data_IF_381889595082
#
_entry.id   IF_381889595082
#
_cell.length_a   1.000
_cell.length_b   1.000
_cell.length_c   1.000
_cell.angle_alpha   90.00
_cell.angle_beta   90.00
_cell.angle_gamma   90.00
#
_symmetry.space_group_name_H-M   'P 1'
#
loop_
_entity.id
_entity.type
_entity.pdbx_description
1 polymer ?
#
# COMPACT_ATOMS: atom_id res chain seq x y z
N UNK A 1 64.81 45.77 -51.94
CA UNK A 1 63.14 44.60 -52.30
C UNK A 1 62.92 44.03 -50.86
N UNK A 2 62.02 44.80 -50.26
CA UNK A 2 61.17 44.70 -49.88
C UNK A 2 59.67 43.72 -50.98
N UNK A 3 58.66 43.19 -49.36
CA UNK A 3 57.83 42.42 -49.75
C UNK A 3 58.17 40.73 -49.70
N UNK A 4 57.44 40.31 -48.45
CA UNK A 4 56.18 40.38 -47.96
C UNK A 4 56.28 39.01 -46.90
N UNK A 5 55.65 39.60 -45.39
CA UNK A 5 55.31 38.39 -44.91
C UNK A 5 54.15 37.84 -45.19
N UNK A 6 53.58 36.59 -44.96
CA UNK A 6 52.14 36.22 -45.21
C UNK A 6 51.34 35.96 -43.83
N UNK A 7 50.41 36.72 -43.66
CA UNK A 7 49.54 37.04 -42.39
C UNK A 7 48.99 35.95 -41.30
N UNK A 8 48.47 36.21 -40.33
CA UNK A 8 48.18 35.44 -39.44
C UNK A 8 46.68 34.42 -40.12
N UNK A 9 47.16 33.24 -39.93
CA UNK A 9 45.93 32.65 -39.64
C UNK A 9 45.53 31.41 -38.36
N UNK A 10 45.08 32.53 -37.47
CA UNK A 10 44.53 32.34 -36.07
C UNK A 10 43.46 30.86 -36.24
N UNK A 11 43.58 29.80 -36.38
CA UNK A 11 42.66 28.77 -36.27
C UNK A 11 42.29 28.40 -35.23
N UNK A 12 41.48 28.98 -34.35
CA UNK A 12 41.00 28.71 -33.36
C UNK A 12 39.91 27.31 -33.73
N UNK A 13 40.21 25.61 -33.60
CA UNK A 13 39.19 24.53 -33.29
C UNK A 13 40.08 23.58 -33.16
N UNK A 14 40.34 23.27 -31.62
CA UNK A 14 39.23 22.22 -31.20
C UNK A 14 38.62 22.33 -30.21
N UNK A 15 37.68 23.05 -29.77
CA UNK A 15 37.23 23.06 -28.26
C UNK A 15 35.46 22.32 -28.77
N UNK A 16 35.38 21.42 -28.82
CA UNK A 16 33.80 20.87 -29.65
C UNK A 16 34.07 19.93 -29.78
N UNK A 17 34.63 18.72 -29.53
CA UNK A 17 34.55 17.01 -28.94
C UNK A 17 34.23 16.41 -28.07
N UNK A 18 34.56 17.24 -26.81
CA UNK A 18 34.58 16.34 -25.08
C UNK A 18 33.08 16.98 -24.52
N UNK A 19 32.23 17.04 -25.15
CA UNK A 19 30.79 18.04 -24.25
C UNK A 19 29.31 16.67 -25.00
N UNK A 20 29.88 15.34 -25.10
CA UNK A 20 28.54 14.88 -26.15
C UNK A 20 28.60 13.18 -24.97
N UNK A 21 29.38 13.13 -23.84
CA UNK A 21 28.80 11.82 -23.40
C UNK A 21 28.06 11.72 -21.72
N UNK A 22 26.93 12.42 -21.46
CA UNK A 22 26.40 12.80 -20.60
C UNK A 22 24.58 13.30 -20.81
N UNK A 23 23.82 12.43 -21.46
CA UNK A 23 22.65 12.41 -21.04
C UNK A 23 21.96 11.28 -21.73
N UNK A 24 21.88 10.15 -21.42
CA UNK A 24 21.36 8.66 -22.02
C UNK A 24 20.83 7.82 -20.98
N UNK A 25 20.98 8.21 -19.69
CA UNK A 25 21.26 6.89 -18.50
C UNK A 25 20.18 7.24 -17.52
N UNK A 26 18.84 7.71 -17.43
CA UNK A 26 17.91 7.89 -16.54
C UNK A 26 16.74 7.30 -17.05
N UNK A 27 16.66 7.12 -18.17
CA UNK A 27 15.55 6.03 -18.46
C UNK A 27 15.13 4.72 -18.03
N UNK A 28 15.77 4.46 -16.96
CA UNK A 28 15.20 3.17 -16.51
C UNK A 28 13.63 2.81 -16.21
N UNK A 29 12.84 2.53 -16.99
CA UNK A 29 11.47 2.33 -17.49
C UNK A 29 11.41 0.98 -16.30
N UNK A 30 11.72 0.53 -14.99
CA UNK A 30 12.03 -0.43 -14.74
C UNK A 30 9.99 -1.04 -14.59
N UNK A 31 9.51 -1.59 -15.80
CA UNK A 31 8.75 -2.66 -15.71
C UNK A 31 8.61 -3.54 -14.75
N UNK A 32 7.23 -3.09 -13.78
CA UNK A 32 7.51 -4.81 -13.01
C UNK A 32 7.01 -6.15 -13.39
N UNK A 33 6.80 -6.78 -12.86
CA UNK A 33 6.69 -8.41 -13.54
C UNK A 33 5.21 -8.07 -13.63
N UNK A 34 4.62 -8.68 -14.74
CA UNK A 34 2.99 -8.76 -15.29
C UNK A 34 2.94 -10.08 -15.03
N UNK A 35 2.11 -10.90 -14.12
CA UNK A 35 1.92 -12.42 -14.16
C UNK A 35 0.16 -12.15 -15.10
N UNK A 36 0.52 -13.40 -15.51
CA UNK A 36 -0.40 -13.83 -16.28
C UNK A 36 -2.20 -13.85 -16.10
N UNK A 37 -2.39 -14.21 -14.37
CA UNK A 37 -3.50 -14.03 -13.69
C UNK A 37 -3.05 -13.87 -12.09
N UNK A 38 -4.36 -13.18 -11.52
CA UNK A 38 -3.98 -13.03 -10.00
C UNK A 38 -4.59 -14.41 -9.33
N UNK A 39 -4.15 -14.73 -7.92
CA UNK A 39 -5.66 -15.85 -6.91
C UNK A 39 -6.78 -15.60 -6.85
N UNK A 40 -6.80 -14.37 -6.57
CA UNK A 40 -8.18 -13.98 -6.60
C UNK A 40 -9.10 -13.97 -7.85
N UNK A 41 -8.19 -13.99 -9.17
CA UNK A 41 -9.26 -14.16 -10.79
C UNK A 41 -9.66 -15.90 -10.16
N UNK A 42 -9.03 -16.80 -9.51
CA UNK A 42 -9.40 -17.82 -9.88
C UNK A 42 -10.46 -18.63 -8.35
N UNK A 43 -10.43 -17.85 -7.21
CA UNK A 43 -11.06 -17.83 -6.24
C UNK A 43 -11.25 -16.51 -5.78
N UNK A 44 -12.08 -16.18 -6.17
CA UNK A 44 -12.99 -14.40 -5.93
C UNK A 44 -13.98 -14.69 -4.48
N UNK A 45 -14.84 -15.84 -4.11
CA UNK A 45 -15.85 -15.77 -2.78
C UNK A 45 -15.16 -15.52 -1.93
N UNK A 46 -15.78 -15.24 -0.71
CA UNK A 46 -15.85 -15.14 0.87
C UNK A 46 -15.14 -16.08 1.36
N UNK A 47 -15.99 -17.56 0.91
CA UNK A 47 -16.26 -18.94 1.15
C UNK A 47 -14.87 -19.76 0.84
N UNK A 48 -13.73 -18.74 0.11
CA UNK A 48 -12.85 -19.28 -1.11
C UNK A 48 -11.32 -18.77 0.05
N UNK A 49 -11.26 -17.79 0.88
CA UNK A 49 -10.47 -17.39 1.26
C UNK A 49 -9.09 -18.45 1.81
N UNK A 50 -9.89 -19.47 1.98
CA UNK A 50 -8.57 -20.89 2.50
C UNK A 50 -7.80 -21.04 1.09
N UNK A 51 -8.68 -20.99 0.04
CA UNK A 51 -8.13 -21.75 -1.27
C UNK A 51 -7.54 -20.44 -1.86
N UNK A 52 -7.29 -19.14 -1.76
CA UNK A 52 -7.14 -18.26 -2.22
C UNK A 52 -5.42 -17.88 -1.42
N UNK A 53 -6.20 -17.96 -0.14
CA UNK A 53 -4.27 -17.83 0.65
C UNK A 53 -3.29 -19.28 0.19
N UNK A 54 -3.92 -20.62 0.48
CA UNK A 54 -3.11 -21.30 -0.40
C UNK A 54 -2.40 -21.25 -1.93
N UNK A 55 -3.15 -20.33 -2.76
CA UNK A 55 -2.95 -19.99 -4.18
C UNK A 55 -1.87 -19.39 -3.50
N UNK A 56 -1.98 -17.88 -3.09
CA UNK A 56 -1.15 -16.63 -2.77
C UNK A 56 0.11 -17.11 -2.02
N UNK A 57 0.10 -18.41 -1.53
CA UNK A 57 1.38 -18.79 -0.43
C UNK A 57 2.28 -19.92 -1.39
N UNK A 58 2.07 -20.00 -2.37
CA UNK A 58 2.97 -20.66 -3.87
C UNK A 58 3.53 -19.58 -4.66
N UNK A 59 3.04 -18.13 -4.52
CA UNK A 59 3.50 -16.93 -6.06
C UNK A 59 4.94 -16.54 -5.37
N UNK A 60 5.31 -16.80 -6.45
CA UNK A 60 6.86 -15.95 -6.79
C UNK A 60 6.66 -14.40 -6.04
N UNK A 61 5.44 -13.51 -6.94
CA UNK A 61 5.02 -12.20 -6.47
C UNK A 61 3.55 -12.15 -6.76
N UNK A 62 3.15 -11.34 -5.64
CA UNK A 62 1.84 -11.13 -5.59
C UNK A 62 1.23 -10.21 -6.85
N UNK A 63 0.42 -10.20 -6.91
CA UNK A 63 -0.42 -9.16 -7.76
C UNK A 63 -0.96 -7.86 -6.76
N UNK A 64 -1.27 -6.95 -7.38
CA UNK A 64 -1.79 -5.81 -6.99
C UNK A 64 -3.02 -6.18 -6.71
N UNK A 65 -4.03 -6.65 -7.62
CA UNK A 65 -5.46 -7.83 -7.10
C UNK A 65 -5.41 -8.23 -5.88
N UNK A 66 -4.17 -8.94 -5.69
CA UNK A 66 -4.27 -10.22 -4.55
C UNK A 66 -3.97 -9.17 -3.35
N UNK A 67 -2.96 -8.65 -3.19
CA UNK A 67 -2.60 -7.57 -2.54
C UNK A 67 -4.07 -6.96 -1.93
N UNK A 68 -5.03 -6.40 -2.81
CA UNK A 68 -6.06 -5.55 -1.88
C UNK A 68 -6.98 -6.38 -1.66
N UNK A 69 -7.45 -7.98 -2.16
CA UNK A 69 -8.53 -8.28 -1.50
C UNK A 69 -7.96 -9.15 -0.40
N UNK A 70 -6.57 -9.42 -0.36
CA UNK A 70 -6.18 -9.73 1.02
C UNK A 70 -5.94 -8.80 1.97
N UNK A 71 -6.15 -7.23 1.87
CA UNK A 71 -6.05 -6.19 2.66
C UNK A 71 -7.23 -6.24 3.33
N UNK A 72 -8.47 -6.62 2.30
CA UNK A 72 -10.01 -6.04 2.29
C UNK A 72 -10.31 -7.08 3.51
N UNK A 73 -10.17 -8.58 3.38
CA UNK A 73 -9.87 -10.02 4.20
C UNK A 73 -9.46 -9.31 5.68
N UNK A 74 -8.39 -9.05 5.70
CA UNK A 74 -7.83 -8.65 7.25
C UNK A 74 -8.42 -7.09 7.74
N UNK A 75 -9.17 -6.94 6.77
CA UNK A 75 -9.88 -5.04 7.30
C UNK A 75 -11.56 -5.46 8.08
N UNK A 76 -11.85 -6.57 7.11
CA UNK A 76 -13.59 -6.39 7.03
C UNK A 76 -14.22 -8.10 7.43
N UNK A 77 -13.13 -8.79 7.78
CA UNK A 77 -13.69 -10.13 7.24
C UNK A 77 -14.23 -10.48 5.78
N UNK A 78 -14.69 -9.53 5.28
CA UNK A 78 -14.62 -9.92 3.81
C UNK A 78 -14.51 -9.06 2.45
N UNK A 79 -14.24 -9.29 1.42
CA UNK A 79 -13.96 -8.61 0.11
C UNK A 79 -15.24 -8.24 -0.39
N UNK A 80 -16.03 -7.05 -0.57
CA UNK A 80 -17.02 -6.95 -0.64
C UNK A 80 -17.01 -6.16 -2.23
N UNK A 81 -15.77 -5.93 -3.13
CA UNK A 81 -15.55 -5.74 -4.70
C UNK A 81 -16.29 -6.62 -5.15
N UNK A 82 -16.68 -6.17 -6.59
CA UNK A 82 -17.01 -7.15 -7.90
C UNK A 82 -15.86 -7.19 -8.52
N UNK A 83 -14.91 -6.57 -8.96
CA UNK A 83 -13.70 -6.29 -9.91
C UNK A 83 -12.79 -5.51 -9.00
N UNK A 84 -11.33 -5.76 -9.90
CA UNK A 84 -10.06 -4.71 -9.48
C UNK A 84 -10.67 -3.61 -9.13
N UNK A 85 -11.25 -2.70 -9.85
CA UNK A 85 -11.59 -1.19 -10.43
C UNK A 85 -12.13 -1.16 -9.38
N UNK A 86 -12.92 -1.73 -8.82
CA UNK A 86 -13.69 -1.92 -7.58
C UNK A 86 -12.91 -1.47 -6.14
N UNK A 87 -11.94 -3.12 -5.83
CA UNK A 87 -11.05 -3.00 -4.72
C UNK A 87 -10.14 -1.72 -4.69
N UNK A 88 -9.69 -1.45 -5.91
CA UNK A 88 -8.70 0.19 -5.98
C UNK A 88 -9.47 1.49 -5.31
N UNK A 89 -10.90 1.42 -5.76
CA UNK A 89 -11.32 2.31 -5.35
C UNK A 89 -12.40 2.73 -3.78
N UNK A 90 -12.31 1.11 -3.03
CA UNK A 90 -12.21 1.29 -1.79
C UNK A 90 -10.81 1.50 -1.33
N UNK A 91 -9.62 0.89 -1.62
CA UNK A 91 -8.57 1.48 -1.15
C UNK A 91 -8.22 2.77 -1.48
N UNK A 92 -8.47 3.52 -2.29
CA UNK A 92 -8.88 5.15 -2.31
C UNK A 92 -9.06 5.65 -1.31
N UNK A 93 -10.45 5.21 -1.02
CA UNK A 93 -11.07 5.78 0.06
C UNK A 93 -11.07 5.91 1.27
N UNK A 94 -10.29 4.24 1.89
CA UNK A 94 -9.77 4.40 2.86
C UNK A 94 -8.30 4.29 2.91
N UNK A 95 -7.80 5.14 2.06
CA UNK A 95 -6.30 6.05 1.88
C UNK A 95 -4.81 5.11 2.28
N UNK A 96 -5.67 3.66 1.84
CA UNK A 96 -4.39 2.82 1.85
C UNK A 96 -3.20 2.99 0.35
N UNK A 97 -3.98 3.38 -0.59
CA UNK A 97 -2.92 3.98 -1.99
C UNK A 97 -3.64 5.34 -1.66
N UNK A 98 -2.51 5.96 -3.09
CA UNK A 98 -2.48 7.40 -3.22
C UNK A 98 -4.15 7.57 -4.20
N UNK A 99 -4.54 8.98 -4.07
CA UNK A 99 -5.69 9.46 -5.11
C UNK A 99 -5.74 8.57 -6.57
N UNK A 100 -4.60 8.74 -6.94
CA UNK A 100 -3.47 8.75 -8.49
C UNK A 100 -3.27 7.60 -9.05
N UNK A 101 -3.62 6.30 -7.46
CA UNK A 101 -3.23 5.16 -8.06
C UNK A 101 -3.68 4.42 -9.02
N UNK A 102 -2.98 4.43 -10.11
CA UNK A 102 -3.70 3.68 -11.21
C UNK A 102 -2.75 2.12 -11.92
N UNK A 103 -2.30 1.11 -10.89
CA UNK A 103 -1.73 0.74 -11.35
C UNK A 103 -2.35 -0.91 -12.05
N UNK A 104 -1.98 -1.77 -12.85
CA UNK A 104 -2.63 -2.63 -13.37
C UNK A 104 -2.86 -3.74 -12.38
N UNK A 105 -3.73 -4.78 -12.69
CA UNK A 105 -3.75 -5.75 -11.68
C UNK A 105 -3.22 -6.59 -11.42
N UNK A 106 -2.65 -7.12 -12.31
CA UNK A 106 -1.63 -8.29 -12.61
C UNK A 106 -0.42 -7.74 -12.25
N UNK A 107 -0.35 -6.40 -12.37
CA UNK A 107 1.50 -5.99 -12.06
C UNK A 107 1.81 -6.33 -10.41
N UNK A 108 2.82 -6.95 -10.57
CA UNK A 108 3.47 -7.25 -9.03
C UNK A 108 3.13 -6.09 -8.19
N UNK A 109 3.30 -6.36 -6.91
CA UNK A 109 2.81 -5.51 -5.66
C UNK A 109 3.62 -5.12 -5.48
N UNK A 110 4.00 -3.98 -4.87
CA UNK A 110 5.39 -3.12 -4.58
C UNK A 110 4.93 -2.67 -2.89
N UNK A 111 6.34 -3.54 -2.37
CA UNK A 111 6.24 -3.19 -1.00
C UNK A 111 5.93 -1.87 -0.05
N UNK A 112 6.43 -0.63 -1.13
CA UNK A 112 5.65 0.67 -0.49
C UNK A 112 4.12 1.18 -0.71
N UNK A 113 3.72 0.33 -1.67
CA UNK A 113 2.39 0.69 -1.64
C UNK A 113 1.44 -0.50 -0.30
N UNK A 114 2.34 -1.81 -0.16
CA UNK A 114 1.61 -2.23 1.16
C UNK A 114 2.05 -1.95 2.18
N UNK A 115 3.08 -1.42 2.28
CA UNK A 115 3.17 -0.41 3.51
C UNK A 115 2.29 0.58 3.92
N UNK A 116 2.27 1.36 2.83
CA UNK A 116 1.06 2.61 2.80
C UNK A 116 -0.41 2.15 3.48
N UNK A 117 -1.11 0.89 2.90
CA UNK A 117 -1.89 0.27 3.40
C UNK A 117 -2.17 -0.55 4.73
N UNK A 118 -0.48 -0.74 5.04
CA UNK A 118 -0.18 -1.34 6.48
C UNK A 118 -0.66 -0.25 7.74
N UNK A 119 0.50 0.84 7.30
CA UNK A 119 0.35 1.85 8.33
C UNK A 119 -0.71 2.64 8.48
N UNK A 120 -1.82 2.52 7.54
CA UNK A 120 -3.47 3.15 7.84
C UNK A 120 -4.30 2.32 7.92
N UNK A 121 -4.33 0.88 7.84
CA UNK A 121 -4.82 -0.16 8.71
C UNK A 121 -4.97 -0.80 10.51
N UNK A 122 -3.04 -0.39 10.80
CA UNK A 122 -2.98 -0.17 11.74
C UNK A 122 -2.53 1.02 12.74
N UNK A 123 -3.30 2.04 12.06
CA UNK A 123 -3.41 3.36 12.58
C UNK A 123 -1.95 3.81 13.11
N UNK A 124 -0.70 3.72 12.62
CA UNK A 124 0.17 4.01 12.57
C UNK A 124 0.85 5.30 11.92
N UNK A 125 0.77 6.47 12.49
CA UNK A 125 0.98 7.71 12.59
C UNK A 125 2.81 7.78 11.91
N UNK A 126 3.11 7.47 12.68
CA UNK A 126 4.73 7.13 12.48
C UNK A 126 5.53 8.59 13.19
N UNK A 127 6.77 8.96 12.92
CA UNK A 127 7.22 10.18 13.32
C UNK A 127 7.24 11.22 13.01
N UNK A 128 7.80 12.14 13.16
CA UNK A 128 7.34 14.06 13.03
C UNK A 128 7.67 13.90 11.28
N UNK A 129 8.23 13.59 10.98
CA UNK A 129 8.57 13.64 9.58
C UNK A 129 7.58 13.17 8.90
N UNK A 130 6.54 12.00 9.26
CA UNK A 130 5.62 11.73 8.93
C UNK A 130 4.04 12.52 9.01
N UNK A 131 3.96 13.49 10.19
CA UNK A 131 3.30 13.90 10.69
C UNK A 131 3.12 15.31 9.52
N UNK A 132 4.47 15.68 8.62
CA UNK A 132 4.69 16.87 8.60
C UNK A 132 4.35 16.64 6.36
N UNK A 133 5.04 15.71 6.48
CA UNK A 133 4.84 15.21 4.97
C UNK A 133 3.57 13.76 4.18
N UNK A 134 2.79 13.61 5.37
CA UNK A 134 2.10 12.59 5.29
C UNK A 134 2.78 11.25 5.14
N UNK A 135 2.07 10.27 5.29
CA UNK A 135 2.19 8.88 4.70
C UNK A 135 2.94 8.53 3.36
N UNK A 136 3.94 8.09 3.08
CA UNK A 136 4.46 7.67 2.05
C UNK A 136 4.88 6.06 1.80
N UNK A 137 5.27 5.26 0.72
CA UNK A 137 5.58 4.33 0.93
C UNK A 137 6.54 3.65 1.26
N UNK A 138 7.85 4.51 1.50
CA UNK A 138 9.58 4.94 2.18
C UNK A 138 8.69 4.62 3.93
N UNK A 139 8.11 6.24 4.00
CA UNK A 139 7.77 6.40 5.92
C UNK A 139 7.43 5.02 6.25
N UNK A 140 6.32 4.49 5.87
CA UNK A 140 5.31 3.89 6.05
C UNK A 140 6.19 1.91 6.24
N UNK A 141 7.30 1.91 5.35
CA UNK A 141 7.95 0.90 5.30
C UNK A 141 8.92 0.92 6.55
N UNK A 142 9.35 1.94 7.00
CA UNK A 142 10.31 2.27 8.05
C UNK A 142 9.57 2.14 9.01
N UNK A 143 7.99 2.48 9.42
CA UNK A 143 7.95 2.57 10.49
C UNK A 143 7.23 1.30 10.38
N UNK A 144 7.27 0.12 9.67
CA UNK A 144 6.23 -0.98 10.34
C UNK A 144 7.70 -2.07 9.93
N UNK A 145 8.84 -1.75 9.65
CA UNK A 145 10.52 -2.17 10.06
C UNK A 145 10.20 -2.55 11.42
N UNK A 146 10.74 -1.27 11.79
CA UNK A 146 10.71 -0.81 13.35
C UNK A 146 9.58 -1.40 14.55
N UNK A 147 8.99 -1.59 13.83
CA UNK A 147 7.43 -2.77 14.46
C UNK A 147 8.15 -4.21 14.02
N UNK A 148 8.89 -4.65 13.71
CA UNK A 148 9.03 -6.10 13.07
C UNK A 148 7.51 -6.67 12.36
N UNK A 149 7.38 -5.55 11.83
CA UNK A 149 5.95 -6.19 10.59
C UNK A 149 6.54 -6.83 9.30
N UNK A 150 7.42 -5.65 8.98
CA UNK A 150 7.98 -5.57 7.34
C UNK A 150 9.02 -5.78 7.85
N UNK A 151 9.83 -7.04 7.25
CA UNK A 151 11.68 -7.39 7.20
C UNK A 151 12.19 -5.88 5.91
N UNK A 152 13.33 -5.43 6.37
CA UNK A 152 14.35 -4.89 5.86
C UNK A 152 14.31 -4.37 4.18
N UNK A 153 13.69 -3.19 3.69
CA UNK A 153 13.40 -3.89 1.80
C UNK A 153 13.35 -2.33 1.54
N UNK A 154 13.54 -2.27 0.16
CA UNK A 154 13.00 -0.77 -0.68
C UNK A 154 12.12 -0.91 -1.12
N UNK A 155 11.09 0.30 -1.21
CA UNK A 155 9.84 0.25 -1.34
C UNK A 155 9.04 -0.20 -2.66
N UNK A 156 10.30 -0.37 -3.57
CA UNK A 156 9.84 -0.35 -5.24
C UNK A 156 10.12 -2.50 -5.23
N UNK A 157 10.58 -2.88 -4.75
CA UNK A 157 10.89 -4.34 -4.44
C UNK A 157 9.07 -4.87 -4.28
N UNK A 158 9.17 -6.15 -5.59
CA UNK A 158 8.20 -7.19 -4.90
C UNK A 158 8.05 -8.02 -3.97
N UNK A 159 6.57 -8.16 -3.68
CA UNK A 159 6.35 -8.99 -2.55
C UNK A 159 5.82 -10.35 -3.06
N UNK A 160 7.21 -11.12 -2.41
CA UNK A 160 6.49 -13.32 -2.77
C UNK A 160 4.73 -13.29 -1.69
N UNK A 161 4.42 -14.25 -2.05
CA UNK A 161 3.40 -14.99 -1.47
C UNK A 161 3.16 -15.38 0.15
N UNK A 162 4.50 -16.06 0.40
CA UNK A 162 5.03 -15.92 2.28
C UNK A 162 5.18 -15.13 2.35
N UNK A 163 6.52 -14.06 2.27
CA UNK A 163 5.65 -12.39 2.52
C UNK A 163 4.88 -11.65 2.90
N UNK A 164 3.78 -12.30 1.96
CA UNK A 164 2.73 -11.32 1.75
C UNK A 164 1.67 -12.02 3.29
N UNK A 165 1.87 -13.20 2.99
CA UNK A 165 0.78 -14.08 3.97
C UNK A 165 1.64 -13.63 5.67
N UNK A 166 2.67 -13.59 5.72
CA UNK A 166 3.74 -13.02 6.91
C UNK A 166 3.19 -11.84 7.92
N UNK A 167 3.26 -10.84 6.61
CA UNK A 167 2.70 -9.53 6.76
C UNK A 167 0.99 -9.59 6.73
N UNK A 168 0.59 -9.89 6.70
CA UNK A 168 -1.31 -9.80 6.76
C UNK A 168 -1.41 -10.43 8.59
N UNK A 169 -0.21 -11.27 8.60
CA UNK A 169 -0.36 -12.41 9.84
C UNK A 169 0.10 -11.39 10.90
N UNK A 170 0.96 -10.56 10.63
CA UNK A 170 1.65 -9.61 11.69
C UNK A 170 0.95 -8.50 11.88
N UNK A 171 -0.11 -7.65 10.59
CA UNK A 171 -0.98 -6.88 11.04
C UNK A 171 -2.45 -7.59 11.54
N UNK A 172 -2.61 -8.06 11.20
CA UNK A 172 -3.69 -8.37 12.03
C UNK A 172 -3.48 -8.63 13.56
N UNK A 173 -2.07 -9.60 14.30
CA UNK A 173 -1.75 -9.36 15.87
C UNK A 173 -2.03 -8.13 15.97
N UNK A 174 -1.05 -7.25 15.19
CA UNK A 174 -1.09 -5.77 15.70
C UNK A 174 -2.56 -5.12 16.13
N UNK A 175 -3.60 -5.48 14.94
CA UNK A 175 -4.96 -4.52 14.73
C UNK A 175 -5.52 -5.63 16.34
N UNK A 176 -5.73 -6.69 16.37
CA UNK A 176 -5.93 -7.33 17.59
C UNK A 176 -5.58 -7.10 18.53
N UNK A 177 -3.95 -6.49 18.76
CA UNK A 177 -3.60 -6.12 20.23
C UNK A 177 -4.04 -4.63 20.47
N UNK A 178 -4.31 -3.77 19.56
CA UNK A 178 -4.93 -2.34 19.31
C UNK A 178 -6.52 -2.30 20.13
N UNK A 179 -7.10 -3.58 19.85
CA UNK A 179 -8.26 -3.45 20.32
C UNK A 179 -8.22 -3.32 22.15
N UNK A 180 -9.26 -2.47 22.45
CA UNK A 180 -8.84 -2.57 24.08
C UNK A 180 -8.90 -4.06 24.97
N UNK A 181 -8.27 -3.81 25.61
CA UNK A 181 -7.87 -5.51 25.94
C UNK A 181 -9.03 -5.89 27.02
N UNK A 182 -9.92 -5.41 27.80
CA UNK A 182 -10.91 -5.46 28.03
C UNK A 182 -12.31 -4.72 28.38
N UNK A 183 -13.11 -5.16 27.21
CA UNK A 183 -14.22 -4.63 27.81
C UNK A 183 -14.67 -5.12 28.90
N UNK A 184 -14.42 -4.37 30.30
CA UNK A 184 -14.51 -4.99 31.48
C UNK A 184 -16.33 -5.78 31.67
N UNK A 185 -16.27 -6.80 31.61
CA UNK A 185 -17.42 -8.28 31.74
C UNK A 185 -18.45 -7.66 32.81
N UNK A 186 -17.63 -6.93 33.64
CA UNK A 186 -18.19 -6.08 34.95
C UNK A 186 -18.90 -4.49 34.23
N UNK A 187 -18.50 -4.65 33.77
CA UNK A 187 -19.63 -3.05 33.15
C UNK A 187 -20.87 -4.00 31.73
N UNK A 188 -21.55 -4.76 32.38
CA UNK A 188 -23.14 -4.72 32.27
C UNK A 188 -23.16 -3.44 31.92
N UNK A 189 -24.08 -2.89 30.53
CA UNK A 189 -24.16 -2.20 30.44
C UNK A 189 -25.64 -2.31 31.21
N UNK A 190 -26.09 -0.79 32.03
CA UNK A 190 -26.72 -1.12 33.21
C UNK A 190 -27.94 -0.82 32.21
N UNK A 191 -28.98 -2.00 32.55
CA UNK A 191 -30.33 -2.27 31.59
C UNK A 191 -31.21 -0.82 32.40
N UNK A 192 -32.73 0.04 31.38
CA UNK A 192 -32.78 0.96 31.84
C UNK A 192 -32.98 0.87 33.64
N UNK A 193 -32.19 1.71 34.55
CA UNK A 193 -32.61 2.19 35.76
C UNK A 193 -34.26 1.95 35.85
N UNK A 194 -34.64 0.86 36.98
CA UNK A 194 -35.79 0.80 37.33
C UNK A 194 -36.06 2.18 38.54
N UNK A 195 -35.67 2.86 38.41
CA UNK A 195 -35.87 4.11 39.13
C UNK A 195 -36.39 5.21 37.95
N UNK A 196 -36.16 5.15 36.36
CA UNK A 196 -36.39 6.02 35.56
C UNK A 196 -38.14 6.06 35.60
N UNK A 197 -38.70 7.28 35.57
CA UNK A 197 -40.42 7.38 35.13
C UNK A 197 -40.22 6.85 34.37
N UNK A 198 -41.68 6.03 34.02
CA UNK A 198 -41.76 5.60 32.33
C UNK A 198 -42.27 6.85 31.95
N UNK A 199 -41.99 6.67 30.40
CA UNK A 199 -42.33 8.27 29.81
C UNK A 199 -43.80 7.93 29.53
N UNK A 200 -44.42 9.22 29.51
CA UNK A 200 -46.26 9.22 29.39
C UNK A 200 -46.61 8.54 28.69
N UNK A 201 -47.32 7.65 28.16
CA UNK A 201 -47.98 7.01 27.64
C UNK A 201 -48.97 7.70 26.62
N UNK A 202 -48.11 7.55 25.12
CA UNK A 202 -49.01 8.65 24.48
C UNK A 202 -50.75 8.44 24.45
N UNK A 203 -51.64 9.50 24.27
CA UNK A 203 -53.10 9.32 24.65
C UNK A 203 -53.61 8.93 23.12
N UNK A 204 -54.22 7.84 23.30
CA UNK A 204 -55.13 7.60 22.07
C UNK A 204 -56.16 8.35 21.82
N UNK A 205 -55.98 9.05 21.07
CA UNK A 205 -56.58 10.03 20.28
C UNK A 205 -57.93 9.18 19.85
N UNK A 206 -58.89 9.83 20.30
CA UNK A 206 -60.65 8.97 19.90
C UNK A 206 -60.93 10.11 18.65
#
# INVERSE_FOLDING_TARGET
>A
MRSERPDHGLTVRPIACMLMIGLGALCGCASRHMAESSAVDQFPGADQDIEFMEKVESMNAVTNNDMLHGLLLVSSGVDPARDYEERVLLARQKGWVPKDWDKPANESAASGDLAMAGCRLGGIEGGLTMKVFGPSGRYCLRELESRGIMPTRTDYQSISGPEFRDFLNRLDQNLLSQRPRFADPTKQEDGPDPTMPLPPTPARGG
#
